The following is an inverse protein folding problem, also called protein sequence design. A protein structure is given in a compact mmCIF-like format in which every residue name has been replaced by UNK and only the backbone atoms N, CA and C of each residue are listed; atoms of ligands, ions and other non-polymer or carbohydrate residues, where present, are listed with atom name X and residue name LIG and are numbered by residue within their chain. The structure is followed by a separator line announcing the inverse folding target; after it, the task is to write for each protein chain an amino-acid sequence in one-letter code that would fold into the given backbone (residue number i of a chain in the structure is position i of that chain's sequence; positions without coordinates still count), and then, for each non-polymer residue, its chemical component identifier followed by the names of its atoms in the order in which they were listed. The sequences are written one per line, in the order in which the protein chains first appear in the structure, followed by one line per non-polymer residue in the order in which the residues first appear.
data_IF_901846469257
#
_entry.id   IF_901846469257
#
_cell.length_a   1.000
_cell.length_b   1.000
_cell.length_c   1.000
_cell.angle_alpha   90.00
_cell.angle_beta   90.00
_cell.angle_gamma   90.00
#
_symmetry.space_group_name_H-M   'P 1'
#
loop_
_entity.id
_entity.type
_entity.pdbx_description
1 polymer ?
#
# COMPACT_ATOMS: atom_id res chain seq x y z
N UNK A 1 10.47 2.04 -22.42
CA UNK A 1 9.32 1.57 -21.61
C UNK A 1 8.44 2.83 -21.75
N UNK A 2 6.61 2.81 -22.40
CA UNK A 2 5.97 3.66 -21.68
C UNK A 2 5.53 3.92 -21.02
N UNK A 3 5.13 4.70 -19.90
CA UNK A 3 5.06 5.03 -18.60
C UNK A 3 3.26 3.96 -18.33
N UNK A 4 2.98 3.73 -19.26
CA UNK A 4 1.57 3.25 -19.36
C UNK A 4 1.74 1.78 -19.10
N UNK A 5 2.73 0.57 -19.63
CA UNK A 5 3.55 -0.49 -19.19
C UNK A 5 3.54 -0.94 -17.47
N UNK A 6 4.08 0.45 -16.92
CA UNK A 6 4.29 0.10 -15.73
C UNK A 6 3.22 0.62 -14.60
N UNK A 7 1.87 0.79 -15.30
CA UNK A 7 0.68 1.43 -14.28
C UNK A 7 0.79 0.23 -13.19
N UNK A 8 0.18 -1.13 -13.68
CA UNK A 8 0.11 -2.37 -12.08
C UNK A 8 1.08 -2.39 -11.52
N UNK A 9 2.26 -2.38 -11.84
CA UNK A 9 3.54 -2.16 -11.18
C UNK A 9 3.68 -1.14 -9.88
N UNK A 10 3.57 0.08 -10.81
CA UNK A 10 3.76 1.40 -10.35
C UNK A 10 2.34 1.41 -9.06
N UNK A 11 1.37 0.81 -9.62
CA UNK A 11 -0.17 1.05 -8.24
C UNK A 11 0.71 0.17 -6.93
N UNK A 12 0.56 -0.82 -7.34
CA UNK A 12 1.30 -2.49 -6.15
C UNK A 12 2.20 -1.68 -5.15
N UNK A 13 3.50 -0.78 -6.04
CA UNK A 13 4.63 -0.44 -5.20
C UNK A 13 4.28 0.46 -4.25
N UNK A 14 3.31 1.46 -4.77
CA UNK A 14 2.89 3.02 -4.30
C UNK A 14 2.05 2.21 -3.09
N UNK A 15 0.85 1.33 -2.89
CA UNK A 15 0.22 0.72 -2.07
C UNK A 15 1.28 -0.01 -0.72
N UNK A 16 2.22 -0.12 -1.44
CA UNK A 16 3.09 -1.14 -0.39
C UNK A 16 4.22 0.05 0.20
N UNK A 17 4.76 1.00 -0.43
CA UNK A 17 5.68 1.85 0.67
C UNK A 17 4.46 2.64 1.02
N UNK A 18 3.03 3.28 0.68
CA UNK A 18 2.13 3.70 1.92
C UNK A 18 1.96 3.08 3.01
N UNK A 19 1.67 1.51 2.81
CA UNK A 19 1.78 0.66 4.25
C UNK A 19 3.06 0.65 5.22
N UNK A 20 4.10 1.04 4.89
CA UNK A 20 5.46 0.62 5.16
C UNK A 20 5.24 2.02 6.11
N UNK A 21 5.26 3.24 5.43
CA UNK A 21 5.23 4.66 5.60
C UNK A 21 4.09 4.87 6.75
N UNK A 22 2.96 4.18 7.19
CA UNK A 22 2.21 4.49 7.89
C UNK A 22 2.40 3.36 9.39
N UNK A 23 3.24 2.37 9.01
CA UNK A 23 3.85 1.66 9.89
C UNK A 23 4.88 2.18 10.74
N UNK A 24 5.77 2.77 9.66
CA UNK A 24 6.84 3.16 10.51
C UNK A 24 6.39 4.56 11.22
N UNK A 25 5.85 5.42 10.91
CA UNK A 25 5.42 6.65 11.51
C UNK A 25 4.78 6.20 13.05
N UNK A 26 3.51 5.26 12.57
CA UNK A 26 2.97 4.56 14.19
C UNK A 26 4.23 3.69 15.33
N UNK A 27 5.14 3.49 14.51
CA UNK A 27 6.35 2.93 15.80
C UNK A 27 7.19 3.82 15.96
N UNK A 28 7.32 5.11 15.53
CA UNK A 28 8.01 6.39 15.62
C UNK A 28 7.00 7.13 16.47
N UNK A 29 6.17 7.15 16.89
CA UNK A 29 5.06 7.85 17.76
C UNK A 29 4.21 8.79 17.42
N UNK A 30 3.88 8.29 15.81
CA UNK A 30 3.03 9.09 15.36
C UNK A 30 3.62 10.31 14.71
N UNK A 31 4.53 10.89 14.47
CA UNK A 31 5.41 12.18 14.61
C UNK A 31 4.98 13.07 12.85
N UNK A 32 4.71 11.87 11.78
CA UNK A 32 4.53 12.88 10.72
C UNK A 32 3.30 12.41 10.07
N UNK A 33 2.29 11.50 10.19
CA UNK A 33 1.13 12.04 9.64
C UNK A 33 0.16 12.37 10.77
N UNK A 34 -0.70 13.73 10.64
CA UNK A 34 -2.02 13.79 11.50
C UNK A 34 -2.88 12.32 11.72
N UNK A 35 -3.03 12.36 13.49
CA UNK A 35 -3.68 11.38 13.12
C UNK A 35 -4.88 12.20 14.80
N UNK A 36 -6.35 11.39 15.11
CA UNK A 36 -7.11 12.03 15.38
C UNK A 36 -7.55 10.72 17.24
N UNK A 37 -7.10 9.53 16.90
CA UNK A 37 -7.12 8.18 17.91
C UNK A 37 -5.48 7.93 17.79
N UNK A 38 -5.67 7.31 19.38
CA UNK A 38 -4.05 6.69 18.94
C UNK A 38 -4.22 5.08 18.32
N UNK A 39 -3.26 4.37 17.57
CA UNK A 39 -3.19 3.52 16.40
C UNK A 39 -3.81 3.84 15.22
N UNK A 40 -4.27 4.82 14.87
CA UNK A 40 -4.30 5.27 13.61
C UNK A 40 -3.61 5.06 12.64
N UNK A 41 -2.32 5.70 12.90
CA UNK A 41 -1.45 4.75 11.46
C UNK A 41 -1.34 3.54 11.88
N UNK A 42 -1.66 2.75 12.54
CA UNK A 42 -1.39 1.12 12.59
C UNK A 42 -2.25 0.86 11.95
N UNK A 43 -4.07 1.18 11.95
CA UNK A 43 -4.80 0.68 11.17
C UNK A 43 -4.94 0.80 9.99
N UNK A 44 -4.19 2.25 9.33
CA UNK A 44 -3.87 2.96 7.93
C UNK A 44 -2.99 1.67 7.25
N UNK A 45 -1.99 1.62 8.18
CA UNK A 45 -0.55 0.31 7.65
C UNK A 45 -1.59 -1.11 7.18
N UNK A 46 -3.04 -1.40 8.10
CA UNK A 46 -3.16 -2.62 7.47
C UNK A 46 -4.08 -3.06 6.97
N UNK A 47 -5.10 -2.01 6.79
CA UNK A 47 -6.35 -1.07 5.34
C UNK A 47 -5.05 -1.25 4.15
N UNK A 48 -3.84 -0.56 4.38
CA UNK A 48 -3.18 -1.12 2.88
C UNK A 48 -2.35 -1.94 2.13
N UNK A 49 -2.20 -2.85 3.62
CA UNK A 49 -1.76 -4.23 3.35
C UNK A 49 -3.44 -4.98 2.41
N UNK A 50 -4.29 -5.31 3.01
CA UNK A 50 -5.00 -5.58 3.21
C UNK A 50 -5.94 -4.79 1.25
N UNK A 51 -5.76 -3.95 0.90
CA UNK A 51 -5.77 -3.56 -0.56
C UNK A 51 -4.47 -3.76 -1.22
N UNK A 52 -3.72 -4.17 -0.56
CA UNK A 52 -2.38 -4.20 -1.73
C UNK A 52 -2.51 -5.93 -2.27
N UNK A 53 -3.12 -6.96 -1.28
CA UNK A 53 -3.66 -8.19 -1.50
C UNK A 53 -4.80 -8.51 -2.34
N UNK A 54 -5.55 -7.18 -2.17
CA UNK A 54 -6.86 -7.29 -3.47
C UNK A 54 -6.70 -7.20 -4.53
N UNK A 55 -5.69 -6.00 -4.41
CA UNK A 55 -5.10 -5.47 -6.07
C UNK A 55 -3.90 -6.97 -6.13
N UNK A 56 -3.47 -7.15 -5.56
CA UNK A 56 -2.60 -8.28 -6.08
C UNK A 56 -3.67 -9.48 -7.00
N UNK A 57 -4.66 -10.10 -6.50
CA UNK A 57 -5.18 -10.69 -6.97
C UNK A 57 -6.44 -10.30 -7.85
N UNK A 58 -6.75 -9.11 -8.02
CA UNK A 58 -7.46 -8.09 -8.92
C UNK A 58 -6.45 -8.29 -10.11
N UNK A 59 -5.56 -8.26 -10.23
CA UNK A 59 -4.34 -8.16 -11.14
C UNK A 59 -4.01 -9.51 -11.94
N UNK A 60 -3.89 -10.26 -11.22
CA UNK A 60 -3.55 -12.05 -11.78
C UNK A 60 -4.61 -12.57 -11.64
N UNK A 61 -6.42 -12.34 -11.62
CA UNK A 61 -7.57 -12.91 -12.20
C UNK A 61 -8.11 -12.16 -13.31
N UNK A 62 -8.06 -10.76 -13.54
CA UNK A 62 -8.48 -10.28 -14.67
C UNK A 62 -7.20 -9.24 -15.64
N UNK A 63 -6.23 -9.00 -15.04
CA UNK A 63 -5.47 -8.73 -15.88
C UNK A 63 -4.48 -9.78 -16.77
N UNK A 64 -4.15 -10.85 -15.91
CA UNK A 64 -3.07 -11.86 -15.83
C UNK A 64 -1.80 -11.34 -15.58
N UNK A 65 -1.75 -10.57 -14.91
CA UNK A 65 -0.59 -9.59 -14.62
C UNK A 65 0.12 -10.54 -12.91
N UNK A 66 1.14 -10.53 -12.83
CA UNK A 66 2.09 -10.79 -11.66
C UNK A 66 2.96 -10.52 -11.78
N UNK A 67 3.86 -9.68 -10.07
CA UNK A 67 5.02 -9.38 -9.69
C UNK A 67 5.81 -10.32 -9.63
N UNK A 68 5.52 -11.55 -9.68
CA UNK A 68 6.00 -12.89 -9.86
C UNK A 68 5.73 -14.08 -10.45
#
# INVERSE_FOLDING_TARGET
PSEEQLLHSAGLLMIYMQSLRFLTDHLLGDTYYQIQRPSQNRERASHQLALLHSLEELLKTKYRFSLL
#
